data_IF_287706599629
#
_entry.id   IF_287706599629
#
_cell.length_a   1.000
_cell.length_b   1.000
_cell.length_c   1.000
_cell.angle_alpha   90.00
_cell.angle_beta   90.00
_cell.angle_gamma   90.00
#
_symmetry.space_group_name_H-M   'P 1'
#
loop_
_entity.id
_entity.type
_entity.pdbx_description
1 polymer ?
#
# COMPACT_ATOMS: atom_id res chain seq x y z
N UNK A 1 -87.50 -25.30 -14.37
CA UNK A 1 -86.68 -24.50 -13.41
C UNK A 1 -85.17 -25.15 -13.30
N UNK A 2 -84.11 -24.37 -13.62
CA UNK A 2 -83.00 -24.09 -13.51
C UNK A 2 -81.99 -24.86 -14.45
N UNK A 3 -81.78 -24.56 -15.66
CA UNK A 3 -80.26 -24.58 -16.43
C UNK A 3 -79.28 -23.93 -16.03
N UNK A 4 -78.18 -23.97 -16.17
CA UNK A 4 -77.62 -25.38 -17.34
C UNK A 4 -76.20 -25.88 -17.10
N UNK A 5 -76.13 -27.03 -17.89
CA UNK A 5 -74.42 -27.43 -17.79
C UNK A 5 -73.25 -26.51 -18.22
N UNK A 6 -72.29 -26.91 -18.21
CA UNK A 6 -71.08 -27.56 -18.89
C UNK A 6 -70.14 -28.79 -19.00
N UNK A 7 -69.52 -29.37 -20.16
CA UNK A 7 -69.30 -29.38 -21.43
C UNK A 7 -68.18 -30.00 -21.64
N UNK A 8 -68.17 -30.93 -22.89
CA UNK A 8 -66.85 -31.64 -23.37
C UNK A 8 -65.73 -31.09 -23.29
N UNK A 9 -64.18 -31.93 -23.10
CA UNK A 9 -62.91 -31.55 -23.58
C UNK A 9 -62.67 -30.70 -24.75
N UNK A 10 -62.01 -30.25 -25.16
CA UNK A 10 -61.28 -29.93 -26.47
C UNK A 10 -59.71 -29.04 -25.62
N UNK A 11 -58.45 -29.75 -26.33
CA UNK A 11 -57.11 -29.35 -25.84
C UNK A 11 -56.58 -28.43 -26.76
N UNK A 12 -56.13 -27.26 -26.24
CA UNK A 12 -55.48 -26.23 -27.06
C UNK A 12 -54.80 -25.97 -26.69
N UNK A 13 -53.34 -25.99 -27.35
CA UNK A 13 -51.65 -25.75 -26.92
C UNK A 13 -51.74 -23.87 -26.52
N UNK A 14 -50.77 -24.07 -25.60
CA UNK A 14 -50.39 -22.46 -25.17
C UNK A 14 -48.43 -22.61 -25.09
N UNK A 15 -48.18 -22.06 -25.97
CA UNK A 15 -47.01 -21.41 -26.25
C UNK A 15 -46.49 -20.97 -25.03
N UNK A 16 -46.06 -21.51 -23.92
CA UNK A 16 -45.82 -20.47 -22.58
C UNK A 16 -44.44 -19.61 -23.16
N UNK A 17 -43.78 -18.30 -24.02
CA UNK A 17 -43.15 -17.54 -24.20
C UNK A 17 -42.31 -17.67 -22.49
N UNK A 18 -41.13 -17.91 -21.76
CA UNK A 18 -41.13 -17.49 -20.14
C UNK A 18 -40.05 -16.43 -20.92
N UNK A 19 -40.70 -15.34 -20.64
CA UNK A 19 -40.01 -13.62 -20.14
C UNK A 19 -38.75 -14.15 -19.65
N UNK A 20 -37.02 -14.14 -20.31
CA UNK A 20 -36.13 -13.91 -19.85
C UNK A 20 -36.15 -12.61 -19.21
N UNK A 21 -36.33 -12.71 -17.81
CA UNK A 21 -36.06 -11.57 -17.01
C UNK A 21 -34.37 -10.97 -17.28
N UNK A 22 -33.89 -9.70 -17.84
CA UNK A 22 -32.28 -9.55 -17.83
C UNK A 22 -32.39 -9.61 -16.22
N UNK A 23 -31.42 -9.98 -15.95
CA UNK A 23 -31.03 -10.13 -14.64
C UNK A 23 -30.45 -8.62 -14.62
N UNK A 24 -31.08 -7.68 -13.64
CA UNK A 24 -30.67 -6.53 -13.21
C UNK A 24 -29.32 -6.51 -12.37
N UNK A 25 -28.20 -6.42 -13.26
CA UNK A 25 -26.63 -6.73 -12.54
C UNK A 25 -27.04 -5.74 -11.20
N UNK A 26 -27.08 -6.51 -9.96
CA UNK A 26 -27.04 -4.96 -8.94
C UNK A 26 -25.52 -4.20 -8.86
N UNK A 27 -26.04 -3.29 -9.13
CA UNK A 27 -25.00 -2.23 -9.18
C UNK A 27 -24.19 -3.05 -8.17
N UNK A 28 -22.68 -3.03 -7.68
CA UNK A 28 -22.25 -3.34 -6.75
C UNK A 28 -21.77 -2.10 -5.38
N UNK A 29 -22.99 -2.48 -4.65
CA UNK A 29 -23.06 -1.06 -3.69
C UNK A 29 -21.30 -1.52 -3.08
N UNK A 30 -20.53 -0.57 -3.03
CA UNK A 30 -19.10 -0.51 -2.73
C UNK A 30 -19.06 -1.23 -1.08
N UNK A 31 -18.31 -1.55 -1.06
CA UNK A 31 -18.77 -2.33 0.37
C UNK A 31 -18.31 -1.13 1.64
N UNK A 32 -19.29 -0.37 2.40
CA UNK A 32 -18.54 0.28 2.74
C UNK A 32 -18.07 0.27 4.36
N UNK A 33 -16.76 0.68 4.08
CA UNK A 33 -15.77 0.63 4.82
C UNK A 33 -15.70 1.71 5.63
N UNK A 34 -15.27 1.60 7.18
CA UNK A 34 -15.06 2.72 8.14
C UNK A 34 -13.36 3.20 7.64
N UNK A 35 -13.70 4.33 7.67
CA UNK A 35 -11.87 4.67 7.81
C UNK A 35 -10.66 4.52 8.01
N UNK A 36 -11.07 3.25 9.18
CA UNK A 36 -9.95 2.81 9.88
C UNK A 36 -9.42 1.60 9.40
N UNK A 37 -10.65 0.54 8.79
CA UNK A 37 -10.58 -0.59 7.84
C UNK A 37 -9.77 -0.10 6.86
N UNK A 38 -10.14 1.34 6.20
CA UNK A 38 -9.52 1.06 4.54
C UNK A 38 -7.92 1.89 4.81
N UNK A 39 -7.94 2.38 5.96
CA UNK A 39 -6.64 2.63 6.28
C UNK A 39 -5.42 1.59 6.18
N UNK A 40 -5.81 0.68 7.36
CA UNK A 40 -5.57 -0.70 7.54
C UNK A 40 -5.08 -1.23 6.05
N UNK A 41 -5.93 -1.49 5.26
CA UNK A 41 -5.90 -1.96 3.95
C UNK A 41 -4.50 -0.95 3.01
N UNK A 42 -4.64 0.44 3.14
CA UNK A 42 -3.65 1.20 3.01
C UNK A 42 -1.95 0.44 3.42
N UNK A 43 -2.29 0.33 4.52
CA UNK A 43 -1.06 0.35 5.36
C UNK A 43 -0.67 -1.25 5.06
N UNK A 44 -0.81 -2.18 4.90
CA UNK A 44 -0.93 -3.55 4.12
C UNK A 44 -0.62 -3.25 2.96
N UNK A 45 -1.01 -2.82 1.96
CA UNK A 45 -0.46 -2.80 0.68
C UNK A 45 0.82 -1.97 0.33
N UNK A 46 0.47 -0.76 1.04
CA UNK A 46 2.15 -0.45 1.07
C UNK A 46 3.25 -0.38 1.98
N UNK A 47 3.21 -0.70 2.95
CA UNK A 47 4.26 -1.11 3.76
C UNK A 47 4.64 -2.75 3.61
N UNK A 48 3.60 -3.32 4.14
CA UNK A 48 3.65 -4.73 4.33
C UNK A 48 3.67 -5.68 3.04
N UNK A 49 3.38 -5.13 1.82
CA UNK A 49 3.43 -5.48 0.33
C UNK A 49 1.94 -6.73 0.58
N UNK A 50 0.96 -6.97 1.26
CA UNK A 50 0.11 -8.30 1.67
C UNK A 50 -0.31 -8.22 0.20
N UNK A 51 -0.29 -9.39 -0.36
CA UNK A 51 -1.21 -9.66 -1.68
C UNK A 51 -2.71 -9.53 -1.69
N UNK A 52 -2.89 -10.00 -0.20
CA UNK A 52 -4.74 -10.18 0.11
C UNK A 52 -4.80 -9.14 0.30
N UNK A 53 -4.65 -8.24 0.59
CA UNK A 53 -4.54 -6.65 0.84
C UNK A 53 -4.84 -6.06 -0.41
N UNK A 54 -3.68 -5.84 -1.11
CA UNK A 54 -3.50 -5.35 -2.17
C UNK A 54 -4.50 -5.43 -3.16
N UNK A 55 -5.20 -6.57 -3.33
CA UNK A 55 -6.15 -7.06 -4.12
C UNK A 55 -7.85 -6.84 -3.65
N UNK A 56 -7.77 -6.84 -2.13
CA UNK A 56 -8.92 -5.98 -1.42
C UNK A 56 -9.01 -4.63 -1.64
N UNK A 57 -8.18 -3.81 -1.44
CA UNK A 57 -7.64 -2.53 -1.83
C UNK A 57 -7.97 -2.02 -3.15
N UNK A 58 -7.21 -2.71 -4.36
CA UNK A 58 -7.79 -2.54 -5.31
C UNK A 58 -9.47 -2.68 -5.84
N UNK A 59 -10.18 -3.73 -5.80
CA UNK A 59 -11.39 -4.19 -5.57
C UNK A 59 -12.38 -2.97 -4.48
N UNK A 60 -12.18 -2.65 -3.78
CA UNK A 60 -12.48 -1.83 -3.32
C UNK A 60 -12.73 -0.19 -3.82
N UNK A 61 -11.56 0.13 -4.46
CA UNK A 61 -11.21 1.05 -4.78
C UNK A 61 -11.89 1.34 -6.51
N UNK A 62 -11.60 0.14 -6.90
CA UNK A 62 -12.10 -0.07 -8.25
C UNK A 62 -13.05 0.71 -8.74
N UNK A 63 -14.56 0.87 -8.26
CA UNK A 63 -15.89 1.69 -8.83
C UNK A 63 -15.41 3.23 -8.72
N UNK A 64 -14.76 4.01 -7.71
CA UNK A 64 -14.51 5.14 -7.98
C UNK A 64 -13.36 5.65 -8.52
N UNK A 65 -12.49 4.74 -9.03
CA UNK A 65 -11.15 4.83 -9.51
C UNK A 65 -11.71 5.10 -11.04
N UNK A 66 -12.81 4.15 -11.85
CA UNK A 66 -13.06 3.72 -13.12
C UNK A 66 -13.89 5.23 -13.19
N UNK A 67 -14.84 5.54 -11.89
CA UNK A 67 -15.93 6.64 -12.21
C UNK A 67 -14.74 7.88 -12.56
N UNK A 68 -14.08 8.08 -11.75
CA UNK A 68 -12.98 9.14 -12.07
C UNK A 68 -11.56 9.55 -13.17
N UNK A 69 -12.09 8.23 -13.85
CA UNK A 69 -11.17 7.79 -15.25
C UNK A 69 -10.25 7.61 -14.60
N UNK A 70 -9.66 7.09 -13.55
CA UNK A 70 -8.23 6.44 -13.21
C UNK A 70 -8.03 4.91 -13.92
N UNK A 71 -7.10 4.80 -13.22
CA UNK A 71 -6.43 3.24 -13.83
C UNK A 71 -7.54 1.97 -12.32
N UNK A 72 -7.93 0.98 -13.12
CA UNK A 72 -8.87 0.37 -12.28
C UNK A 72 -8.13 -0.56 -10.79
N UNK A 73 -6.40 -0.42 -11.41
CA UNK A 73 -5.75 -0.53 -10.22
C UNK A 73 -5.60 0.39 -9.45
N UNK A 74 -5.32 0.14 -8.29
CA UNK A 74 -4.42 1.22 -7.26
C UNK A 74 -3.31 0.91 -7.28
N UNK A 75 -2.79 -0.55 -7.08
CA UNK A 75 -1.37 -1.04 -6.45
C UNK A 75 -1.37 -2.18 -7.46
N UNK A 76 -0.09 -2.61 -7.95
CA UNK A 76 0.14 -3.73 -8.73
C UNK A 76 1.06 -4.83 -7.89
N UNK A 77 0.45 -5.77 -7.37
CA UNK A 77 1.26 -6.46 -6.18
C UNK A 77 2.98 -7.53 -7.12
N UNK A 78 3.08 -7.91 -8.38
CA UNK A 78 3.94 -7.78 -9.02
C UNK A 78 4.63 -6.67 -9.06
N UNK A 79 4.38 -5.28 -9.19
CA UNK A 79 4.97 -4.36 -9.83
C UNK A 79 6.13 -3.77 -8.08
N UNK A 80 5.35 -4.50 -6.98
CA UNK A 80 5.75 -3.90 -5.96
C UNK A 80 6.85 -4.44 -5.13
N UNK A 81 6.67 -6.37 -5.66
CA UNK A 81 7.38 -7.21 -5.42
C UNK A 81 8.77 -6.81 -6.52
N UNK A 82 8.71 -6.21 -7.65
CA UNK A 82 9.81 -5.93 -8.68
C UNK A 82 10.87 -4.53 -8.16
N UNK A 83 9.88 -3.82 -7.69
CA UNK A 83 10.98 -2.69 -7.18
C UNK A 83 11.32 -3.10 -5.42
N UNK A 84 11.05 -3.63 -4.52
CA UNK A 84 11.50 -4.42 -3.76
C UNK A 84 13.11 -4.60 -4.54
N UNK A 85 12.36 -5.54 -5.47
CA UNK A 85 13.71 -6.80 -6.07
C UNK A 85 15.17 -5.55 -6.72
N UNK A 86 14.54 -4.67 -7.16
CA UNK A 86 15.93 -3.79 -8.14
C UNK A 86 16.28 -2.93 -6.93
N UNK A 87 15.26 -2.02 -5.83
CA UNK A 87 16.23 -1.56 -4.92
C UNK A 87 17.63 -1.87 -4.33
N UNK A 88 17.93 -3.01 -3.78
CA UNK A 88 19.59 -2.87 -3.10
C UNK A 88 20.46 -2.76 -4.56
N UNK A 89 20.07 -3.09 -5.89
CA UNK A 89 21.05 -2.27 -6.53
C UNK A 89 21.13 -1.17 -7.14
N UNK A 90 19.67 -0.58 -7.23
CA UNK A 90 19.28 1.02 -7.71
C UNK A 90 19.70 1.76 -6.62
N UNK A 91 19.28 1.56 -5.51
CA UNK A 91 20.24 2.22 -4.30
C UNK A 91 21.24 2.04 -3.81
N UNK A 92 22.04 0.62 -3.39
CA UNK A 92 23.18 0.86 -3.38
C UNK A 92 23.94 1.48 -4.48
N UNK A 93 23.65 1.81 -5.84
CA UNK A 93 24.63 2.66 -6.68
C UNK A 93 24.52 4.23 -6.66
N UNK A 94 22.88 4.70 -5.87
CA UNK A 94 22.85 5.71 -5.05
C UNK A 94 23.92 6.08 -4.12
N UNK A 95 23.81 5.39 -3.02
CA UNK A 95 24.60 5.21 -1.86
C UNK A 95 26.13 5.38 -2.18
N UNK A 96 26.80 4.00 -3.28
CA UNK A 96 28.32 4.14 -3.86
C UNK A 96 28.72 5.29 -4.73
N UNK A 97 27.47 6.09 -5.32
CA UNK A 97 27.89 7.37 -5.97
C UNK A 97 28.08 8.55 -5.03
N UNK A 98 28.03 8.46 -3.75
CA UNK A 98 28.47 9.58 -2.92
C UNK A 98 29.63 9.23 -2.50
N UNK A 99 30.61 8.31 -2.84
CA UNK A 99 32.19 8.18 -3.04
C UNK A 99 32.96 8.88 -4.15
N UNK A 100 34.41 9.08 -3.73
CA UNK A 100 35.35 8.89 -5.00
C UNK A 100 35.41 7.99 -6.04
N UNK A 101 35.23 8.63 -7.56
CA UNK A 101 34.86 7.91 -8.53
C UNK A 101 35.71 6.61 -8.37
N UNK A 102 37.27 6.59 -7.75
CA UNK A 102 37.73 5.65 -7.86
C UNK A 102 38.11 4.65 -6.63
N UNK A 103 37.10 5.20 -5.79
CA UNK A 103 36.40 4.12 -4.77
C UNK A 103 35.31 3.08 -4.97
N UNK A 104 34.11 3.68 -6.42
CA UNK A 104 33.03 3.36 -6.12
C UNK A 104 32.94 1.94 -6.26
N UNK A 105 33.78 1.06 -7.57
CA UNK A 105 33.41 -0.53 -7.31
C UNK A 105 33.56 -1.38 -6.55
N UNK A 106 34.72 -0.59 -5.49
CA UNK A 106 35.34 -1.38 -4.46
C UNK A 106 33.98 -1.45 -2.97
N UNK A 107 33.52 -0.02 -3.05
CA UNK A 107 32.00 0.45 -2.13
C UNK A 107 30.96 -0.35 -2.39
N UNK A 108 30.50 -0.21 -3.99
CA UNK A 108 28.91 -0.71 -4.29
C UNK A 108 28.97 -2.01 -3.62
N UNK A 109 29.53 -3.06 -3.10
CA UNK A 109 28.66 -4.38 -2.58
C UNK A 109 28.43 -4.45 -1.26
N UNK A 110 29.24 -3.38 -0.73
CA UNK A 110 28.59 -3.06 0.74
C UNK A 110 27.66 -2.14 0.95
N UNK A 111 27.20 -1.59 -0.34
CA UNK A 111 26.12 0.15 -0.73
C UNK A 111 25.04 -1.02 -0.82
N UNK A 112 25.17 -1.95 -1.67
CA UNK A 112 23.96 -2.73 -2.39
C UNK A 112 23.36 -3.81 -1.11
N UNK A 113 24.52 -4.24 0.16
CA UNK A 113 23.95 -4.91 1.05
C UNK A 113 23.62 -3.65 2.19
N UNK A 114 24.01 -2.72 2.52
CA UNK A 114 23.39 -1.67 3.42
C UNK A 114 21.18 -1.41 2.94
N UNK A 115 21.61 -1.30 1.32
CA UNK A 115 20.43 -0.99 0.77
C UNK A 115 19.31 -2.06 0.67
N UNK A 116 20.02 -3.56 0.90
CA UNK A 116 19.51 -4.83 1.17
C UNK A 116 18.68 -4.92 2.36
N UNK A 117 19.33 -4.66 3.34
CA UNK A 117 19.31 -4.57 4.25
C UNK A 117 18.09 -3.47 5.13
N UNK A 118 18.20 -2.44 4.18
CA UNK A 118 17.03 -1.42 4.95
C UNK A 118 15.79 -1.98 3.93
N UNK A 119 15.97 -2.14 3.21
CA UNK A 119 14.44 -2.74 2.15
C UNK A 119 14.24 -3.87 2.97
N UNK A 120 14.88 -5.27 3.51
CA UNK A 120 14.26 -5.67 4.35
C UNK A 120 13.88 -5.49 5.56
N UNK A 121 14.62 -4.69 6.70
CA UNK A 121 13.94 -3.85 8.09
C UNK A 121 12.37 -3.34 7.55
N UNK A 122 12.18 -2.59 6.39
CA UNK A 122 10.75 -1.97 6.05
C UNK A 122 9.89 -3.13 6.05
N UNK A 123 10.12 -3.99 5.46
CA UNK A 123 9.26 -5.14 4.85
C UNK A 123 9.14 -5.98 6.11
N UNK A 124 10.08 -5.88 7.26
CA UNK A 124 9.75 -6.46 8.29
C UNK A 124 8.83 -5.47 9.13
N UNK A 125 8.60 -4.25 9.03
CA UNK A 125 7.81 -3.66 9.91
C UNK A 125 6.14 -3.95 9.95
N UNK A 126 6.09 -4.26 10.97
CA UNK A 126 4.23 -4.69 11.50
C UNK A 126 3.89 -3.13 11.63
N UNK A 127 3.01 -3.10 11.07
CA UNK A 127 1.78 -1.76 11.46
C UNK A 127 0.53 -1.59 11.14
N UNK A 128 0.14 -1.26 12.25
CA UNK A 128 -1.58 -1.66 12.38
C UNK A 128 -2.12 -0.12 12.11
N UNK A 129 -3.36 0.23 11.67
CA UNK A 129 -4.11 1.59 12.35
C UNK A 129 -4.65 1.09 13.64
N UNK A 130 -4.53 2.83 14.35
CA UNK A 130 -5.11 2.65 15.71
C UNK A 130 -6.70 3.44 15.98
N UNK A 131 -6.35 4.53 15.40
CA UNK A 131 -7.72 5.48 15.95
C UNK A 131 -8.04 5.94 14.45
N UNK A 132 -9.24 6.10 14.23
CA UNK A 132 -9.75 7.28 13.06
C UNK A 132 -10.28 8.57 14.02
N UNK A 133 -10.54 8.90 13.84
CA UNK A 133 -10.78 10.59 14.22
C UNK A 133 -12.47 10.96 13.80
N UNK A 134 -13.69 11.62 14.15
CA UNK A 134 -14.84 12.11 13.45
C UNK A 134 -14.81 12.40 12.25
N UNK A 135 -14.89 12.05 11.78
CA UNK A 135 -15.31 12.98 9.96
C UNK A 135 -15.87 13.79 9.87
N UNK A 136 -15.04 14.90 9.54
CA UNK A 136 -15.28 16.37 9.22
C UNK A 136 -15.17 16.23 7.98
N UNK A 137 -16.27 17.61 7.52
CA UNK A 137 -16.60 17.97 6.25
C UNK A 137 -16.29 19.30 5.93
N UNK A 138 -15.56 19.60 4.64
CA UNK A 138 -15.27 20.70 4.34
C UNK A 138 -15.01 20.72 2.86
N UNK A 139 -15.33 21.72 2.50
CA UNK A 139 -15.59 22.41 0.96
C UNK A 139 -15.96 20.55 -0.06
N UNK A 140 -17.10 20.21 0.53
CA UNK A 140 -18.15 19.00 0.42
C UNK A 140 -16.96 17.44 0.40
N UNK A 141 -15.99 17.78 1.00
CA UNK A 141 -14.98 16.59 1.21
C UNK A 141 -15.26 16.20 2.46
N UNK A 142 -15.31 15.11 3.02
CA UNK A 142 -15.22 13.68 3.94
C UNK A 142 -13.77 13.11 4.01
N UNK A 143 -13.60 13.93 5.41
CA UNK A 143 -12.06 13.31 5.71
C UNK A 143 -12.32 12.88 7.04
N UNK A 144 -11.60 12.14 6.96
CA UNK A 144 -11.27 10.83 8.65
C UNK A 144 -9.75 11.27 8.93
N UNK A 145 -8.69 11.60 9.64
CA UNK A 145 -7.78 11.58 10.15
C UNK A 145 -7.64 10.09 10.72
N UNK A 146 -6.44 9.24 10.20
CA UNK A 146 -6.37 8.17 11.30
C UNK A 146 -4.69 7.93 11.55
N UNK A 147 -4.91 7.62 12.81
CA UNK A 147 -3.48 7.28 13.49
C UNK A 147 -3.46 5.66 13.23
N UNK A 148 -1.79 5.50 13.00
CA UNK A 148 -1.30 4.11 13.12
C UNK A 148 -0.03 4.27 13.40
N UNK A 149 0.29 3.08 14.04
CA UNK A 149 1.74 2.26 14.53
C UNK A 149 2.49 2.09 13.58
N UNK A 150 3.74 1.58 13.85
CA UNK A 150 4.58 0.95 13.10
C UNK A 150 5.59 0.21 14.03
N UNK A 151 6.33 -1.05 14.42
CA UNK A 151 7.39 -1.55 14.72
C UNK A 151 8.31 -1.70 13.86
N UNK A 152 9.39 -0.73 14.21
CA UNK A 152 10.67 -0.16 12.77
C UNK A 152 11.84 -0.96 13.68
N UNK A 153 12.79 -0.80 12.86
CA UNK A 153 13.99 -1.17 13.57
C UNK A 153 14.23 0.15 14.33
N UNK A 154 14.95 0.13 15.04
CA UNK A 154 15.51 1.61 15.89
C UNK A 154 17.54 1.64 15.70
N UNK A 155 17.19 2.21 14.36
CA UNK A 155 19.01 3.25 14.23
C UNK A 155 19.03 3.91 14.73
N UNK A 156 20.67 4.43 15.31
CA UNK A 156 21.43 5.26 15.88
C UNK A 156 20.98 6.96 14.32
N UNK A 157 21.08 6.17 13.14
CA UNK A 157 21.26 7.78 12.12
C UNK A 157 20.86 6.79 11.03
N UNK A 158 19.83 7.18 10.20
CA UNK A 158 18.79 6.90 9.14
C UNK A 158 20.17 6.50 7.81
N UNK A 159 20.03 5.68 7.15
CA UNK A 159 21.09 4.89 6.36
C UNK A 159 21.52 6.32 5.50
N UNK A 160 20.47 7.11 4.61
CA UNK A 160 20.63 7.89 3.55
C UNK A 160 21.75 8.87 4.59
N UNK A 161 21.31 9.27 5.93
CA UNK A 161 22.21 10.31 6.71
C UNK A 161 23.73 9.46 7.04
N UNK A 162 23.69 8.15 7.67
CA UNK A 162 24.75 7.47 7.95
C UNK A 162 25.72 7.36 6.71
N UNK A 163 25.04 6.91 5.41
CA UNK A 163 26.29 6.77 4.18
C UNK A 163 26.53 8.10 3.91
N UNK A 164 26.01 9.30 3.64
CA UNK A 164 26.54 10.62 3.82
C UNK A 164 27.50 11.39 4.41
N UNK A 165 27.80 11.00 6.02
CA UNK A 165 28.26 11.41 6.68
C UNK A 165 30.15 10.67 6.14
N UNK A 166 29.61 9.39 6.35
CA UNK A 166 30.51 8.05 5.95
C UNK A 166 31.20 8.81 5.04
N UNK A 167 30.89 8.83 3.59
CA UNK A 167 31.38 9.54 2.28
C UNK A 167 32.19 11.25 2.66
N UNK A 168 31.71 11.64 3.49
CA UNK A 168 32.30 13.09 3.70
C UNK A 168 33.03 13.21 4.57
N UNK A 169 33.17 12.16 5.37
CA UNK A 169 34.68 11.21 6.42
C UNK A 169 35.91 11.89 5.71
N UNK A 170 36.02 11.49 4.38
CA UNK A 170 37.21 11.16 3.60
C UNK A 170 38.08 10.06 3.97
N UNK A 171 37.36 8.75 4.57
CA UNK A 171 37.61 7.18 4.94
C UNK A 171 38.52 6.76 3.04
N UNK A 172 39.38 5.64 3.98
CA UNK A 172 40.34 4.79 2.77
C UNK A 172 39.12 3.59 2.36
N UNK A 173 39.29 3.67 1.31
CA UNK A 173 38.29 2.28 0.72
C UNK A 173 38.03 1.30 1.21
N UNK A 174 38.98 0.89 2.08
CA UNK A 174 38.78 -0.34 3.29
C UNK A 174 37.94 0.17 4.36
N UNK A 175 38.24 1.58 5.12
CA UNK A 175 37.59 1.78 6.21
C UNK A 175 36.01 2.19 5.82
N UNK A 176 35.69 2.64 4.28
CA UNK A 176 34.44 3.21 3.87
C UNK A 176 33.78 1.68 4.07
N UNK A 177 34.34 0.67 3.35
CA UNK A 177 33.48 -0.85 3.26
C UNK A 177 33.23 -1.40 4.09
N UNK A 178 33.99 -1.17 5.32
CA UNK A 178 34.01 -1.64 7.01
C UNK A 178 32.59 -0.78 7.57
N UNK A 179 32.57 0.71 6.79
CA UNK A 179 31.83 1.54 7.91
C UNK A 179 30.08 1.28 6.82
N UNK A 180 30.08 1.08 5.59
CA UNK A 180 28.57 0.56 5.21
C UNK A 180 28.27 -0.61 5.57
N UNK A 181 29.11 -1.91 5.70
CA UNK A 181 28.57 -3.26 6.58
C UNK A 181 28.56 -2.89 8.15
N UNK A 182 29.39 -2.09 8.49
CA UNK A 182 28.62 -1.92 9.94
C UNK A 182 27.37 -1.31 10.08
N UNK A 183 26.85 -0.26 9.16
CA UNK A 183 25.20 0.37 8.76
C UNK A 183 24.58 -0.33 8.62
N UNK A 184 24.92 -1.43 7.55
CA UNK A 184 24.02 -2.12 7.15
C UNK A 184 23.53 -3.38 8.19
N UNK A 185 24.94 -3.75 8.89
CA UNK A 185 24.29 -4.51 10.33
C UNK A 185 23.39 -3.78 10.98
N UNK A 186 22.87 -2.84 11.75
CA UNK A 186 22.32 -2.23 12.67
C UNK A 186 20.49 -2.48 12.16
N UNK A 187 20.48 -2.83 10.75
CA UNK A 187 19.31 -2.68 10.45
C UNK A 187 18.60 -4.25 10.24
N UNK A 188 19.79 -5.32 11.05
CA UNK A 188 19.26 -6.73 11.34
C UNK A 188 19.63 -6.93 12.53
N UNK A 189 20.60 -6.56 13.16
CA UNK A 189 21.27 -7.07 14.68
C UNK A 189 19.81 -5.89 15.81
N UNK A 190 19.50 -3.99 15.28
CA UNK A 190 19.04 -3.37 16.26
C UNK A 190 17.85 -3.72 16.78
N UNK A 191 17.29 -3.64 18.18
CA UNK A 191 15.84 -3.75 18.76
C UNK A 191 15.06 -2.62 18.12
N UNK A 192 13.59 -3.25 18.45
CA UNK A 192 12.29 -2.93 17.30
C UNK A 192 12.20 -0.96 18.12
N UNK A 193 11.64 -0.06 17.31
CA UNK A 193 10.69 1.03 18.01
C UNK A 193 9.27 1.11 17.98
N UNK A 194 8.42 1.83 18.57
CA UNK A 194 7.36 1.74 17.88
C UNK A 194 7.38 3.41 17.05
N UNK A 195 7.36 3.35 15.74
CA UNK A 195 6.77 4.56 15.45
C UNK A 195 5.43 4.52 14.96
N UNK A 196 4.70 6.17 15.01
CA UNK A 196 3.69 6.33 14.96
C UNK A 196 3.53 7.61 13.72
N UNK A 197 2.52 7.79 13.26
CA UNK A 197 1.97 8.57 12.01
C UNK A 197 0.43 8.29 12.08
N UNK A 198 0.38 9.70 11.33
CA UNK A 198 -1.14 9.80 11.02
C UNK A 198 -1.24 10.15 9.46
N UNK A 199 -2.44 9.62 8.94
CA UNK A 199 -2.61 9.76 7.81
C UNK A 199 -4.03 10.27 7.76
N UNK A 200 -4.40 11.14 6.28
CA UNK A 200 -6.20 11.14 6.26
C UNK A 200 -6.52 9.85 4.88
N UNK A 201 -7.87 9.95 5.27
CA UNK A 201 -8.38 9.31 4.00
C UNK A 201 -10.00 10.56 3.86
N UNK A 202 -10.61 10.16 2.89
CA UNK A 202 -11.24 11.11 2.14
C UNK A 202 -12.08 10.41 1.37
N UNK A 203 -13.12 11.06 0.99
CA UNK A 203 -14.29 10.67 0.17
C UNK A 203 -15.13 12.19 -0.36
N UNK A 204 -16.25 11.88 -1.15
CA UNK A 204 -16.39 13.10 -1.10
C UNK A 204 -18.28 12.88 -1.49
N UNK A 205 -18.43 11.94 -1.92
CA UNK A 205 -19.98 11.21 -1.35
C UNK A 205 -20.01 9.75 -0.79
N UNK A 206 -21.29 9.91 -0.05
CA UNK A 206 -20.88 8.16 0.77
C UNK A 206 -20.98 7.11 -0.17
N UNK A 207 -21.38 7.22 -1.29
CA UNK A 207 -21.43 6.38 -2.40
C UNK A 207 -20.17 6.15 -2.87
N UNK A 208 -18.83 6.98 -2.84
CA UNK A 208 -17.57 6.60 -3.07
C UNK A 208 -16.69 5.92 -1.84
N UNK A 209 -15.86 5.17 -2.31
CA UNK A 209 -14.80 5.07 -1.57
C UNK A 209 -14.00 5.99 -0.89
N UNK A 210 -13.67 5.60 0.60
CA UNK A 210 -12.57 6.49 1.22
C UNK A 210 -11.06 6.28 0.42
N UNK A 211 -10.64 7.40 0.19
CA UNK A 211 -9.17 7.07 -0.46
C UNK A 211 -8.27 7.94 0.22
N UNK A 212 -6.98 7.83 -0.04
CA UNK A 212 -5.91 8.41 0.20
C UNK A 212 -5.11 8.69 -0.99
N UNK A 213 -5.28 9.72 -1.47
CA UNK A 213 -4.47 10.38 -2.40
C UNK A 213 -2.90 10.25 -2.73
N UNK A 214 -2.72 10.55 -1.49
CA UNK A 214 -0.99 10.62 -1.13
C UNK A 214 -0.82 9.67 0.11
N UNK A 215 -1.04 8.92 -0.31
CA UNK A 215 -0.96 7.50 0.92
C UNK A 215 0.67 7.09 1.26
N UNK A 216 1.77 7.04 -0.13
CA UNK A 216 2.92 7.16 -0.48
C UNK A 216 3.59 7.97 0.60
N UNK A 217 3.39 9.50 0.63
CA UNK A 217 4.45 10.78 0.84
C UNK A 217 3.77 10.27 2.88
N UNK A 218 2.83 9.75 3.69
CA UNK A 218 2.90 9.61 4.95
C UNK A 218 4.15 8.01 4.75
N UNK A 219 3.63 7.00 4.43
CA UNK A 219 4.27 5.66 4.06
C UNK A 219 5.73 5.79 3.81
N UNK A 220 6.20 6.98 3.07
CA UNK A 220 7.74 7.25 2.63
C UNK A 220 8.25 7.42 3.87
N UNK A 221 7.90 8.48 4.89
CA UNK A 221 8.32 9.30 6.33
C UNK A 221 9.20 7.69 6.88
N UNK A 222 8.70 6.48 6.48
CA UNK A 222 9.26 5.50 7.26
C UNK A 222 10.87 5.26 7.05
N UNK A 223 11.07 5.48 5.64
CA UNK A 223 12.62 5.86 5.26
C UNK A 223 13.36 6.92 5.74
N UNK A 224 12.98 7.43 6.68
CA UNK A 224 13.67 8.73 7.19
C UNK A 224 14.22 8.15 8.98
N UNK A 225 13.06 7.21 9.56
CA UNK A 225 12.92 6.56 10.32
C UNK A 225 14.08 5.21 10.78
N UNK A 226 14.16 4.56 9.32
CA UNK A 226 15.02 3.30 8.76
C UNK A 226 16.02 4.17 8.20
#
# INVERSE_FOLDING_TARGET
MHKPFPAARLLAATLAAALMQPAMAAEPTAVELAPLAVADLYIKTIINQDEASVAKLNAYLRPTRLAGHQSAEYASYSALKEADAQFPTQTGKLIADLFPSDMRAAVTPAAELLAANVIAAKNGAACQATKADPVTVQNGMQTAAVSFECQVVKVPVAWATAAQQLAKSGCKVERCKDGLQKIAATYTSSPKQTWRAVFAVSREKNSEAWRNDFARETFDEIWEYL
#
